data_IF_637121566058
#
_entry.id   IF_637121566058
#
_cell.length_a   1.000
_cell.length_b   1.000
_cell.length_c   1.000
_cell.angle_alpha   90.00
_cell.angle_beta   90.00
_cell.angle_gamma   90.00
#
_symmetry.space_group_name_H-M   'P 1'
#
loop_
_entity.id
_entity.type
_entity.pdbx_description
1 polymer ?
#
# COMPACT_ATOMS: atom_id res chain seq x y z
N UNK A 1 -2.08 74.82 20.87
CA UNK A 1 -3.07 74.23 20.25
C UNK A 1 -2.66 72.94 19.03
N UNK A 2 -3.32 72.00 19.31
CA UNK A 2 -3.40 70.99 19.28
C UNK A 2 -3.43 69.96 18.13
N UNK A 3 -2.70 69.02 17.84
CA UNK A 3 -2.80 67.71 17.06
C UNK A 3 -1.91 66.74 16.43
N UNK A 4 -1.61 65.76 17.51
CA UNK A 4 -2.10 64.14 16.89
C UNK A 4 -1.42 63.80 15.62
N UNK A 5 0.15 62.53 16.21
CA UNK A 5 0.29 61.41 15.41
C UNK A 5 0.75 60.52 16.32
N UNK A 6 -0.16 60.05 16.97
CA UNK A 6 -0.30 58.60 17.51
C UNK A 6 -0.20 57.92 16.65
N UNK A 7 1.27 57.36 15.54
CA UNK A 7 1.78 56.05 14.89
C UNK A 7 1.67 54.75 15.24
N UNK A 8 0.61 54.33 15.39
CA UNK A 8 0.05 53.22 15.74
C UNK A 8 1.45 52.37 15.35
N UNK A 9 2.62 51.97 16.47
CA UNK A 9 3.11 50.91 16.20
C UNK A 9 2.49 49.38 16.77
N UNK A 10 2.33 48.77 15.99
CA UNK A 10 0.82 47.28 15.87
C UNK A 10 1.19 46.41 14.68
N UNK A 11 2.38 45.83 14.52
CA UNK A 11 2.24 44.33 14.79
C UNK A 11 1.46 43.64 13.35
N UNK A 12 1.65 43.76 11.90
CA UNK A 12 1.91 42.91 10.92
C UNK A 12 1.62 41.75 11.62
N UNK A 13 0.62 41.15 11.97
CA UNK A 13 0.53 39.52 12.71
C UNK A 13 0.24 39.20 10.62
N UNK A 14 1.25 38.74 10.04
CA UNK A 14 1.14 37.51 8.66
C UNK A 14 0.45 36.46 9.45
N UNK A 15 -1.00 35.92 9.35
CA UNK A 15 -1.45 34.76 9.15
C UNK A 15 -0.56 33.59 8.69
N UNK A 16 -0.04 32.79 8.93
CA UNK A 16 0.99 31.55 8.50
C UNK A 16 -0.58 30.09 8.83
N UNK A 17 -1.37 30.33 8.25
CA UNK A 17 -2.43 29.24 8.13
C UNK A 17 -2.04 28.25 7.46
N UNK A 18 -2.03 27.00 7.65
CA UNK A 18 -2.10 26.13 6.62
C UNK A 18 -1.12 25.42 6.43
N UNK A 19 0.51 25.09 6.76
CA UNK A 19 1.23 24.25 6.01
C UNK A 19 0.83 22.84 6.80
N UNK A 20 -0.45 22.89 7.31
CA UNK A 20 -0.21 21.25 7.49
C UNK A 20 -0.56 20.48 5.84
N UNK A 21 0.46 20.09 5.68
CA UNK A 21 0.93 19.04 4.39
C UNK A 21 0.13 17.58 4.66
N UNK A 22 -1.50 17.56 4.97
CA UNK A 22 -2.41 16.86 4.10
C UNK A 22 -1.64 16.23 3.19
N UNK A 23 -1.33 15.02 3.11
CA UNK A 23 -1.08 14.55 1.34
C UNK A 23 -2.48 14.30 1.31
N UNK A 24 -2.96 14.36 0.31
CA UNK A 24 -4.56 13.79 0.08
C UNK A 24 -4.29 12.71 0.00
N UNK A 25 -5.60 11.79 1.04
CA UNK A 25 -5.27 10.01 0.42
C UNK A 25 -5.35 9.84 -0.98
N UNK A 26 -3.65 8.88 -1.09
CA UNK A 26 -3.55 8.32 -2.46
C UNK A 26 -4.84 8.06 -3.06
N UNK A 27 -5.54 8.42 -3.96
CA UNK A 27 -6.08 7.63 -4.91
C UNK A 27 -5.71 6.42 -5.19
N UNK A 28 -6.70 5.20 -4.77
CA UNK A 28 -6.00 3.48 -4.89
C UNK A 28 -4.57 3.13 -6.15
N UNK A 29 -5.06 4.32 -7.23
CA UNK A 29 -4.07 4.33 -8.12
C UNK A 29 -2.48 4.50 -8.31
N UNK A 30 -2.37 5.88 -7.23
CA UNK A 30 -0.99 6.51 -7.16
C UNK A 30 -0.43 5.91 -6.01
N UNK A 31 -0.96 5.11 -4.91
CA UNK A 31 -0.26 4.17 -4.37
C UNK A 31 -0.06 3.42 -4.50
N UNK A 32 -0.32 2.35 -5.71
CA UNK A 32 0.49 1.25 -6.12
C UNK A 32 0.84 1.65 -6.98
N UNK A 33 0.76 2.90 -7.71
CA UNK A 33 2.14 3.16 -8.58
C UNK A 33 3.25 3.38 -8.03
N UNK A 34 3.13 4.09 -7.10
CA UNK A 34 4.00 4.35 -5.71
C UNK A 34 4.82 2.60 -5.32
N UNK A 35 3.96 1.88 -5.22
CA UNK A 35 4.23 0.70 -4.53
C UNK A 35 5.20 0.01 -5.34
N UNK A 36 4.62 -0.03 -6.66
CA UNK A 36 5.53 -0.49 -8.03
C UNK A 36 7.07 0.16 -8.06
N UNK A 37 7.69 1.60 -7.78
CA UNK A 37 8.67 1.67 -7.93
C UNK A 37 9.16 1.54 -6.98
N UNK A 38 8.61 1.57 -5.40
CA UNK A 38 9.11 0.99 -3.83
C UNK A 38 9.69 -0.38 -4.20
N UNK A 39 8.41 -1.39 -5.03
CA UNK A 39 8.98 -2.58 -4.68
C UNK A 39 10.16 -3.23 -4.45
N UNK A 40 10.91 -3.98 -3.80
CA UNK A 40 12.26 -4.99 -4.01
C UNK A 40 11.51 -6.18 -4.89
N UNK A 41 13.15 -6.81 -5.54
CA UNK A 41 13.20 -7.70 -5.88
C UNK A 41 12.33 -9.11 -5.86
N UNK A 42 11.95 -9.00 -4.13
CA UNK A 42 10.75 -10.38 -3.98
C UNK A 42 9.37 -9.89 -3.62
N UNK A 43 8.25 -8.44 -3.80
CA UNK A 43 7.59 -7.51 -3.44
C UNK A 43 6.74 -7.93 -5.09
N UNK A 44 7.59 -8.37 -6.25
CA UNK A 44 6.68 -8.19 -7.59
C UNK A 44 6.75 -9.46 -8.14
N UNK A 45 6.26 -10.25 -8.77
CA UNK A 45 6.14 -11.06 -9.82
C UNK A 45 5.32 -10.73 -11.29
N UNK A 46 6.17 -10.98 -12.34
CA UNK A 46 5.64 -11.04 -13.98
C UNK A 46 6.22 -12.27 -14.41
N UNK A 47 5.20 -12.76 -14.88
CA UNK A 47 5.56 -14.63 -15.41
C UNK A 47 4.27 -14.65 -15.76
N UNK A 48 4.27 -15.85 -16.74
CA UNK A 48 3.51 -16.81 -17.10
C UNK A 48 2.86 -17.95 -15.79
N UNK A 49 1.64 -17.18 -15.65
CA UNK A 49 0.93 -18.68 -14.39
C UNK A 49 -0.55 -19.17 -15.43
N UNK A 50 -0.63 -20.55 -15.42
CA UNK A 50 -1.79 -21.19 -16.45
C UNK A 50 -1.60 -20.97 -17.45
N UNK A 51 -0.47 -20.35 -17.86
CA UNK A 51 -0.40 -19.74 -19.83
C UNK A 51 -0.89 -18.59 -20.18
N UNK A 52 -1.04 -17.35 -18.79
CA UNK A 52 -1.31 -16.27 -19.13
C UNK A 52 -0.42 -15.84 -18.27
N UNK A 53 -0.28 -14.15 -19.05
CA UNK A 53 0.75 -13.32 -18.42
C UNK A 53 0.14 -12.83 -17.17
N UNK A 54 0.79 -12.95 -16.33
CA UNK A 54 0.21 -12.57 -15.19
C UNK A 54 1.30 -11.58 -13.98
N UNK A 55 0.81 -10.23 -14.21
CA UNK A 55 1.57 -9.20 -12.80
C UNK A 55 1.15 -9.36 -11.93
N UNK A 56 2.12 -9.14 -10.69
CA UNK A 56 1.43 -9.24 -8.94
C UNK A 56 2.46 -8.11 -8.49
N UNK A 57 2.01 -7.41 -7.50
CA UNK A 57 2.70 -6.77 -6.99
C UNK A 57 2.25 -6.96 -5.43
N UNK A 58 2.61 -7.11 -4.35
CA UNK A 58 2.25 -6.89 -2.80
C UNK A 58 2.99 -5.86 -2.05
N UNK A 59 1.79 -4.92 -1.34
CA UNK A 59 1.61 -3.76 -0.88
C UNK A 59 0.87 -4.07 0.17
N UNK A 60 1.30 -3.40 1.56
CA UNK A 60 0.54 -3.54 2.36
C UNK A 60 0.41 -4.79 3.14
N UNK A 61 0.80 -5.84 2.71
CA UNK A 61 0.74 -7.31 2.96
C UNK A 61 -1.12 -7.76 2.24
N UNK A 62 -1.52 -7.27 1.11
CA UNK A 62 -2.30 -7.35 0.31
C UNK A 62 -1.10 -7.18 -0.88
N UNK A 63 -2.32 -8.37 -2.18
CA UNK A 63 -1.76 -9.02 -3.20
C UNK A 63 -2.86 -8.34 -4.15
N UNK A 64 -1.79 -7.68 -5.27
CA UNK A 64 -2.87 -6.81 -6.14
C UNK A 64 -2.40 -7.72 -7.58
N UNK A 65 -3.08 -8.05 -8.44
CA UNK A 65 -3.19 -8.23 -9.75
C UNK A 65 -3.54 -6.96 -10.28
N UNK A 66 -2.05 -6.71 -12.18
CA UNK A 66 -2.12 -5.27 -12.58
C UNK A 66 -2.35 -5.77 -13.52
N UNK A 67 -3.43 -4.98 -14.39
CA UNK A 67 -4.20 -5.63 -15.89
C UNK A 67 -4.46 -3.90 -16.18
N UNK A 68 -4.02 -3.98 -17.80
CA UNK A 68 -4.18 -2.46 -18.41
C UNK A 68 -5.77 -2.67 -18.33
N UNK A 69 -5.75 -1.01 -18.31
CA UNK A 69 -7.04 -0.37 -18.51
C UNK A 69 -7.76 -0.27 -20.07
N UNK A 70 -8.70 0.08 -20.03
CA UNK A 70 -9.30 0.10 -21.52
C UNK A 70 -8.98 1.66 -22.23
N UNK A 71 -8.83 2.26 -21.30
CA UNK A 71 -8.65 3.59 -21.09
C UNK A 71 -6.90 4.13 -21.24
N UNK A 72 -5.85 3.01 -21.71
CA UNK A 72 -4.52 2.77 -21.09
C UNK A 72 -3.82 3.16 -20.03
N UNK A 73 -4.29 3.32 -19.16
CA UNK A 73 -4.32 3.37 -17.52
C UNK A 73 -4.48 1.95 -16.97
N UNK A 74 -3.48 1.91 -15.83
CA UNK A 74 -3.12 0.55 -14.90
C UNK A 74 -4.19 0.15 -14.02
N UNK A 75 -4.96 -0.44 -14.50
CA UNK A 75 -6.27 -1.24 -13.49
C UNK A 75 -5.34 -2.00 -12.43
N UNK A 76 -5.91 -2.15 -11.33
CA UNK A 76 -5.46 -3.23 -9.88
C UNK A 76 -6.50 -3.80 -9.39
N UNK A 77 -6.22 -5.03 -8.97
CA UNK A 77 -7.67 -6.22 -8.84
C UNK A 77 -6.73 -6.43 -7.15
N UNK A 78 -7.19 -6.31 -6.22
CA UNK A 78 -7.13 -7.11 -5.17
C UNK A 78 -7.55 -8.45 -5.18
N UNK A 79 -6.30 -9.26 -5.18
CA UNK A 79 -6.60 -11.03 -4.89
C UNK A 79 -6.48 -11.53 -3.88
N UNK A 80 -5.26 -11.18 -3.11
CA UNK A 80 -5.30 -11.28 -1.68
C UNK A 80 -5.18 -10.52 -0.51
N UNK A 81 -6.25 -10.56 0.66
CA UNK A 81 -5.84 -9.95 1.56
C UNK A 81 -5.95 -11.33 2.96
N UNK A 82 -5.23 -10.76 3.60
CA UNK A 82 -5.08 -11.40 5.02
C UNK A 82 -6.49 -11.19 5.76
N UNK A 83 -6.87 -11.97 6.70
CA UNK A 83 -7.80 -12.14 7.81
C UNK A 83 -8.25 -10.75 8.54
N UNK A 84 -8.73 -10.53 8.19
CA UNK A 84 -9.52 -8.79 8.89
C UNK A 84 -9.24 -9.16 10.54
N UNK A 85 -8.34 -8.19 10.99
CA UNK A 85 -8.02 -7.85 12.87
C UNK A 85 -8.77 -7.12 13.15
N UNK A 86 -9.54 -6.69 14.18
CA UNK A 86 -10.27 -6.28 15.20
C UNK A 86 -9.86 -4.63 15.70
N UNK A 87 -7.89 -5.07 15.97
CA UNK A 87 -7.23 -3.74 16.00
C UNK A 87 -6.51 -3.17 15.06
N UNK A 88 -5.63 -2.08 15.34
CA UNK A 88 -5.00 -1.65 14.46
C UNK A 88 -3.37 -2.48 13.81
N UNK A 89 -3.57 -2.75 12.68
CA UNK A 89 -2.28 -3.53 12.39
C UNK A 89 -1.60 -2.90 11.21
N UNK A 90 -0.33 -3.26 11.09
CA UNK A 90 0.66 -2.74 10.11
C UNK A 90 1.59 -4.09 9.46
N UNK A 91 1.93 -3.53 7.89
CA UNK A 91 2.48 -5.09 7.26
C UNK A 91 3.67 -4.67 8.20
N UNK A 92 4.29 -6.06 8.42
CA UNK A 92 5.36 -6.07 9.19
C UNK A 92 6.12 -7.21 8.12
N UNK A 93 6.25 -8.41 7.59
CA UNK A 93 6.27 -9.17 6.12
C UNK A 93 5.72 -9.43 5.36
N UNK A 94 6.18 -9.07 4.14
CA UNK A 94 5.34 -9.36 2.86
C UNK A 94 6.76 -10.00 2.05
N UNK A 95 6.38 -10.69 0.80
CA UNK A 95 6.87 -11.22 0.01
C UNK A 95 5.91 -12.15 -1.34
N UNK A 96 6.65 -12.14 -2.40
CA UNK A 96 6.39 -12.88 -3.60
C UNK A 96 7.45 -13.87 -4.03
N UNK A 97 6.86 -15.24 -3.68
CA UNK A 97 8.12 -16.18 -4.18
C UNK A 97 7.65 -17.16 -5.72
N UNK A 98 7.97 -17.42 -6.56
CA UNK A 98 7.55 -17.87 -7.53
C UNK A 98 8.18 -19.43 -7.66
N UNK A 99 7.75 -20.55 -8.13
CA UNK A 99 8.08 -22.04 -8.44
C UNK A 99 7.73 -22.54 -9.63
N UNK A 100 8.19 -23.66 -10.32
CA UNK A 100 7.44 -24.60 -10.82
C UNK A 100 5.55 -24.45 -10.50
N UNK A 101 5.20 -24.47 -10.12
CA UNK A 101 3.91 -24.27 -9.97
C UNK A 101 2.91 -23.57 -8.81
N UNK A 102 3.47 -22.45 -9.15
CA UNK A 102 2.94 -21.44 -9.05
C UNK A 102 3.39 -20.44 -8.24
N UNK A 103 2.92 -19.15 -7.52
CA UNK A 103 3.25 -18.26 -6.72
C UNK A 103 2.48 -18.36 -5.47
N UNK A 104 4.04 -17.90 -4.28
CA UNK A 104 3.83 -18.31 -2.97
C UNK A 104 3.77 -16.67 -2.59
N UNK A 105 2.43 -16.45 -1.99
CA UNK A 105 2.72 -15.24 -0.88
C UNK A 105 3.13 -15.21 0.76
N UNK A 106 3.73 -14.69 1.04
CA UNK A 106 4.16 -14.18 2.44
C UNK A 106 3.41 -13.72 3.19
N UNK A 107 2.47 -13.21 3.86
CA UNK A 107 1.69 -12.14 4.42
C UNK A 107 1.92 -12.13 6.14
N UNK A 108 2.41 -11.08 6.83
CA UNK A 108 1.94 -10.81 8.21
C UNK A 108 2.18 -9.74 8.55
N UNK A 109 0.73 -9.24 9.36
CA UNK A 109 0.48 -8.32 10.02
C UNK A 109 0.76 -8.12 11.41
N UNK A 110 1.53 -7.05 11.54
CA UNK A 110 1.54 -7.65 13.17
C UNK A 110 0.53 -6.31 13.53
N UNK A 111 0.11 -6.37 15.13
CA UNK A 111 -1.01 -5.79 15.99
C UNK A 111 0.16 -4.72 16.45
N UNK A 112 -0.60 -3.16 16.28
CA UNK A 112 0.30 -1.95 16.90
C UNK A 112 0.61 -2.50 18.72
N UNK A 113 1.80 -2.68 19.22
CA UNK A 113 1.87 -2.67 20.33
C UNK A 113 2.32 -4.31 20.85
N UNK A 114 2.55 -5.33 19.99
CA UNK A 114 2.11 -6.72 20.12
C UNK A 114 3.40 -6.84 20.39
N UNK A 115 4.36 -7.61 21.13
CA UNK A 115 5.98 -7.77 21.23
C UNK A 115 6.32 -8.91 20.50
N UNK A 116 5.13 -9.72 19.09
CA UNK A 116 5.68 -11.16 18.32
C UNK A 116 5.00 -10.55 16.71
N UNK A 117 5.64 -11.30 16.48
CA UNK A 117 4.55 -12.04 14.91
C UNK A 117 3.71 -12.77 14.92
N UNK A 118 2.47 -12.67 14.33
CA UNK A 118 1.71 -12.02 13.59
C UNK A 118 0.31 -11.87 14.20
N UNK A 119 -0.65 -11.09 14.33
CA UNK A 119 -2.11 -10.64 14.37
C UNK A 119 -2.72 -11.13 13.31
N UNK A 120 -2.66 -11.35 12.29
CA UNK A 120 -3.24 -11.67 11.07
C UNK A 120 -2.42 -12.60 9.87
N UNK A 121 -2.15 -13.29 9.19
CA UNK A 121 -1.80 -13.69 7.64
C UNK A 121 -1.19 -15.14 7.65
N UNK A 122 0.04 -15.39 7.08
CA UNK A 122 0.03 -16.58 6.71
C UNK A 122 0.80 -16.37 5.38
N UNK A 123 1.35 -17.99 4.67
CA UNK A 123 1.66 -18.06 3.39
C UNK A 123 0.45 -18.40 2.70
N UNK A 124 0.28 -18.07 1.82
CA UNK A 124 -0.90 -18.23 0.34
C UNK A 124 -0.35 -18.50 -0.83
N UNK A 125 -0.61 -20.12 -1.40
CA UNK A 125 0.11 -20.17 -2.83
C UNK A 125 -1.29 -20.06 -3.71
N UNK A 126 -0.92 -19.46 -5.27
CA UNK A 126 -1.80 -19.73 -6.50
C UNK A 126 -1.21 -20.17 -7.52
N UNK A 127 -1.86 -21.08 -7.88
CA UNK A 127 -1.56 -21.77 -9.65
C UNK A 127 -2.08 -20.68 -10.75
N UNK A 128 -2.51 -19.56 -10.75
CA UNK A 128 -3.15 -18.54 -11.71
C UNK A 128 -3.45 -17.05 -11.03
N UNK A 129 -2.84 -16.73 -10.28
CA UNK A 129 -2.43 -15.48 -9.18
C UNK A 129 -4.13 -15.12 -9.10
N UNK A 130 -4.78 -15.46 -9.43
CA UNK A 130 -6.25 -15.23 -8.54
C UNK A 130 -7.15 -15.76 -7.53
N UNK A 131 -6.63 -17.13 -7.63
CA UNK A 131 -7.34 -18.24 -6.54
C UNK A 131 -6.08 -18.79 -5.63
N UNK A 132 -6.13 -18.09 -4.42
CA UNK A 132 -5.14 -18.05 -3.26
C UNK A 132 -5.63 -19.19 -2.18
N UNK A 133 -5.05 -20.01 -1.71
CA UNK A 133 -5.01 -20.65 -0.79
C UNK A 133 -4.16 -21.05 0.22
N UNK A 134 -4.54 -20.66 1.29
CA UNK A 134 -3.35 -20.47 2.56
C UNK A 134 -2.97 -21.93 3.24
N UNK A 135 -1.58 -22.22 2.83
CA UNK A 135 -0.50 -23.04 3.26
C UNK A 135 -0.75 -23.02 5.02
N UNK A 136 -0.56 -24.43 5.07
CA UNK A 136 0.02 -24.52 7.09
C UNK A 136 1.45 -23.97 6.97
#
# INVERSE_FOLDING_TARGET
>A
MPWALRRRMGLLLVACLLAGCGRPPPEPAGEVEAALREAGPGEVFQGLLAGQPVHLVVHDCEVFRVQDAADGGRAWERVLAPEPYPFFTRCERQSLAADAGGVTATLGRMALGAGGCCASGGTYRSADGRNWTKTP
#
